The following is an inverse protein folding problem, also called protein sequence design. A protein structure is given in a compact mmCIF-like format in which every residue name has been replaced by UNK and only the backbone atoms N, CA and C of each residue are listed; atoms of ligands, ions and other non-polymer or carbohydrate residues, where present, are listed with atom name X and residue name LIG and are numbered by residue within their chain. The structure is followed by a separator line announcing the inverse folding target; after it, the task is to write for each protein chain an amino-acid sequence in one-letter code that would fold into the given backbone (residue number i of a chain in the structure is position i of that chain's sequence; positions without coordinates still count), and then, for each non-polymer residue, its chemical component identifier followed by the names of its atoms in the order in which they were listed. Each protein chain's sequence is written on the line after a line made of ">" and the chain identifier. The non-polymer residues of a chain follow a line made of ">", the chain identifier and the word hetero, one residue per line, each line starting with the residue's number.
data_IF_974801491818
#
_entry.id   IF_974801491818
#
_cell.length_a   1.000
_cell.length_b   1.000
_cell.length_c   1.000
_cell.angle_alpha   90.00
_cell.angle_beta   90.00
_cell.angle_gamma   90.00
#
_symmetry.space_group_name_H-M   'P 1'
#
loop_
_entity.id
_entity.type
_entity.pdbx_description
1 polymer ?
#
# COMPACT_ATOMS: atom_id res chain seq x y z
N UNK A 1 -20.23 8.47 27.01
CA UNK A 1 -20.01 7.86 25.68
C UNK A 1 -20.95 8.65 24.57
N UNK A 2 -22.41 9.14 24.95
CA UNK A 2 -23.36 9.07 23.74
C UNK A 2 -22.57 10.78 23.06
N UNK A 3 -22.45 11.66 24.29
CA UNK A 3 -22.96 12.89 24.31
C UNK A 3 -21.65 13.53 22.55
N UNK A 4 -20.37 12.69 22.93
CA UNK A 4 -19.30 12.76 21.34
C UNK A 4 -19.99 12.48 20.11
N UNK A 5 -20.31 11.36 20.19
CA UNK A 5 -21.05 10.86 19.43
C UNK A 5 -21.97 11.14 18.77
N UNK A 6 -23.26 12.15 19.25
CA UNK A 6 -24.45 13.22 18.89
C UNK A 6 -23.57 14.45 18.08
N UNK A 7 -22.83 14.42 18.87
CA UNK A 7 -21.96 16.41 18.31
C UNK A 7 -21.41 15.42 17.22
N UNK A 8 -20.48 14.43 17.04
CA UNK A 8 -20.35 13.92 15.41
C UNK A 8 -21.06 14.01 14.33
N UNK A 9 -22.32 13.16 14.57
CA UNK A 9 -23.51 13.19 13.51
C UNK A 9 -24.00 14.64 13.37
N UNK A 10 -24.45 15.46 14.41
CA UNK A 10 -24.65 16.82 14.11
C UNK A 10 -23.85 17.67 13.24
N UNK A 11 -22.21 17.66 13.49
CA UNK A 11 -21.54 18.10 12.53
C UNK A 11 -21.49 17.62 10.85
N UNK A 12 -21.45 16.21 11.23
CA UNK A 12 -21.73 15.36 9.48
C UNK A 12 -23.23 16.00 8.64
N UNK A 13 -24.06 16.18 9.41
CA UNK A 13 -25.33 16.73 9.06
C UNK A 13 -25.26 18.26 8.37
N UNK A 14 -24.40 19.21 9.37
CA UNK A 14 -23.98 20.22 9.08
C UNK A 14 -23.41 19.97 7.27
N UNK A 15 -22.06 19.41 7.73
CA UNK A 15 -21.20 19.57 6.36
C UNK A 15 -21.96 19.02 4.96
N UNK A 16 -23.10 17.77 4.98
CA UNK A 16 -23.89 17.68 3.90
C UNK A 16 -24.91 18.40 3.66
N UNK A 17 -25.12 18.77 4.64
CA UNK A 17 -26.05 20.60 4.11
C UNK A 17 -25.30 21.38 3.18
N UNK A 18 -24.37 21.58 3.87
CA UNK A 18 -23.04 22.40 2.94
C UNK A 18 -23.07 21.80 1.62
N UNK A 19 -22.51 20.89 1.31
CA UNK A 19 -22.73 20.03 0.22
C UNK A 19 -23.75 20.19 -0.70
N UNK A 20 -24.58 19.68 -0.19
CA UNK A 20 -26.02 20.03 -1.22
C UNK A 20 -26.52 21.68 -1.27
N UNK A 21 -26.16 22.47 -0.63
CA UNK A 21 -26.55 23.74 -1.04
C UNK A 21 -26.16 24.15 -2.14
N UNK A 22 -27.19 25.06 -2.84
CA UNK A 22 -27.08 25.21 -4.60
C UNK A 22 -25.97 26.93 -4.56
N UNK A 23 -24.80 26.38 -4.20
CA UNK A 23 -23.69 27.37 -4.42
C UNK A 23 -22.67 26.90 -5.15
N UNK A 24 -22.51 27.76 -6.19
CA UNK A 24 -21.27 27.99 -7.23
C UNK A 24 -20.42 28.21 -6.29
N UNK A 25 -18.97 27.56 -6.49
CA UNK A 25 -17.78 27.88 -5.98
C UNK A 25 -16.63 26.91 -4.73
N UNK A 26 -15.19 26.66 -5.36
CA UNK A 26 -14.66 26.49 -4.42
C UNK A 26 -14.94 25.86 -2.82
N UNK A 27 -15.03 27.05 -2.49
CA UNK A 27 -15.26 27.64 -0.73
C UNK A 27 -16.39 26.33 -0.07
N UNK A 28 -17.33 25.79 -1.03
CA UNK A 28 -18.21 24.85 -0.23
C UNK A 28 -18.02 23.33 0.17
N UNK A 29 -16.54 23.28 -0.68
CA UNK A 29 -15.96 21.56 0.04
C UNK A 29 -14.72 22.21 1.27
N UNK A 30 -14.13 23.14 1.11
CA UNK A 30 -13.68 23.38 2.40
C UNK A 30 -14.04 23.97 3.46
N UNK A 31 -15.08 24.65 3.34
CA UNK A 31 -16.45 24.69 4.63
C UNK A 31 -16.89 23.48 5.24
N UNK A 32 -16.74 22.34 4.04
CA UNK A 32 -17.87 20.96 4.32
C UNK A 32 -16.69 20.52 4.94
N UNK A 33 -15.39 20.44 4.51
CA UNK A 33 -14.32 19.50 4.98
C UNK A 33 -13.75 19.43 6.32
N UNK A 34 -14.12 20.96 6.94
CA UNK A 34 -13.88 21.77 8.61
C UNK A 34 -15.40 21.10 9.04
N UNK A 35 -15.66 21.13 8.71
CA UNK A 35 -17.16 20.18 9.22
C UNK A 35 -17.13 19.11 9.88
N UNK A 36 -16.11 18.70 8.62
CA UNK A 36 -16.42 16.74 8.86
C UNK A 36 -15.28 16.41 9.69
N UNK A 37 -13.88 17.25 9.39
CA UNK A 37 -12.61 17.37 10.32
C UNK A 37 -13.34 17.12 12.13
N UNK A 38 -14.00 18.13 12.03
CA UNK A 38 -14.81 18.14 13.81
C UNK A 38 -15.53 17.01 14.07
N UNK A 39 -16.25 16.33 12.86
CA UNK A 39 -17.05 15.60 13.26
C UNK A 39 -16.33 13.76 13.44
N UNK A 40 -15.02 13.79 12.41
CA UNK A 40 -14.29 12.52 12.55
C UNK A 40 -13.88 12.87 14.02
N UNK A 41 -13.41 13.76 14.58
CA UNK A 41 -12.90 14.10 15.60
C UNK A 41 -13.30 13.88 16.69
N UNK A 42 -15.00 14.06 16.91
CA UNK A 42 -15.82 13.80 17.99
C UNK A 42 -16.34 12.16 18.07
N UNK A 43 -16.25 11.53 16.87
CA UNK A 43 -16.39 10.06 16.79
C UNK A 43 -14.71 9.26 16.92
N UNK A 44 -13.98 9.53 16.97
CA UNK A 44 -12.39 9.14 17.16
C UNK A 44 -12.52 9.56 19.29
N UNK A 45 -13.10 10.37 19.47
CA UNK A 45 -13.24 10.76 21.17
C UNK A 45 -14.16 9.94 21.40
N UNK A 46 -15.23 9.75 20.86
CA UNK A 46 -16.31 8.48 21.09
C UNK A 46 -15.83 6.89 20.81
N UNK A 47 -14.67 6.83 20.55
CA UNK A 47 -14.08 5.89 19.82
C UNK A 47 -14.78 4.45 18.78
N UNK A 48 -16.15 5.61 18.35
CA UNK A 48 -16.30 5.28 16.87
C UNK A 48 -15.55 5.31 15.51
N UNK A 49 -14.18 4.55 15.66
CA UNK A 49 -13.78 4.01 14.57
C UNK A 49 -14.15 4.02 13.43
N UNK A 50 -15.05 3.08 13.14
CA UNK A 50 -15.86 3.04 11.59
C UNK A 50 -16.40 4.39 11.67
N UNK A 51 -17.01 4.70 12.09
CA UNK A 51 -17.93 6.14 11.55
C UNK A 51 -16.91 7.39 11.59
N UNK A 52 -15.47 7.06 12.43
CA UNK A 52 -14.21 8.52 12.25
C UNK A 52 -13.92 7.58 10.75
N UNK A 53 -13.80 6.61 10.48
CA UNK A 53 -12.76 6.33 8.99
C UNK A 53 -13.62 6.36 7.77
N UNK A 54 -15.29 6.26 7.67
CA UNK A 54 -15.87 6.80 6.69
C UNK A 54 -16.19 8.25 6.89
N UNK A 55 -16.14 8.96 7.86
CA UNK A 55 -16.18 10.42 7.41
C UNK A 55 -14.83 11.15 7.06
N UNK A 56 -13.56 10.54 7.07
CA UNK A 56 -12.10 11.16 6.54
C UNK A 56 -12.31 10.56 5.01
N UNK A 57 -13.10 9.57 4.65
CA UNK A 57 -13.49 9.37 3.10
C UNK A 57 -14.10 10.77 2.59
N UNK A 58 -15.11 11.40 3.44
CA UNK A 58 -16.08 12.14 2.88
C UNK A 58 -14.82 13.21 2.72
N UNK A 59 -14.06 13.95 3.92
CA UNK A 59 -12.83 14.69 3.73
C UNK A 59 -12.28 14.60 2.63
N UNK A 60 -11.54 13.47 2.61
CA UNK A 60 -10.77 13.12 1.30
C UNK A 60 -11.58 13.67 -0.12
N UNK A 61 -12.50 12.81 0.05
CA UNK A 61 -13.70 13.47 -1.34
C UNK A 61 -13.76 15.18 -1.67
N UNK A 62 -14.10 15.47 -0.81
CA UNK A 62 -14.14 16.84 -0.15
C UNK A 62 -13.06 17.83 -1.00
N UNK A 63 -11.55 17.64 -0.32
CA UNK A 63 -10.74 17.72 -1.03
C UNK A 63 -10.41 17.06 -2.62
N UNK A 64 -10.33 16.52 -2.49
CA UNK A 64 -10.21 15.71 -4.32
C UNK A 64 -11.28 16.83 -5.14
N UNK A 65 -12.45 17.34 -4.68
CA UNK A 65 -13.39 18.16 -5.53
C UNK A 65 -12.85 19.42 -5.44
N UNK A 66 -12.54 19.92 -4.24
CA UNK A 66 -11.67 21.29 -4.07
C UNK A 66 -10.32 21.36 -4.49
N UNK A 67 -9.79 20.45 -5.66
CA UNK A 67 -8.36 20.50 -6.00
C UNK A 67 -7.49 20.50 -4.96
N UNK A 68 -7.39 20.43 -3.96
CA UNK A 68 -6.23 19.96 -2.97
C UNK A 68 -5.95 18.23 -2.53
N UNK A 69 -5.25 17.56 -3.56
CA UNK A 69 -4.54 16.18 -3.53
C UNK A 69 -3.60 16.27 -2.24
N UNK A 70 -2.85 16.99 -1.78
CA UNK A 70 -2.37 16.77 -0.69
C UNK A 70 -3.07 16.28 0.65
N UNK A 71 -3.87 17.17 0.77
CA UNK A 71 -4.71 16.80 2.01
C UNK A 71 -5.77 15.92 1.74
N UNK A 72 -6.23 15.59 0.41
CA UNK A 72 -7.18 14.53 0.64
C UNK A 72 -6.11 13.00 0.41
N UNK A 73 -5.02 13.00 0.35
CA UNK A 73 -3.88 12.02 0.32
C UNK A 73 -3.67 11.47 1.92
N UNK A 74 -3.62 12.63 2.69
CA UNK A 74 -3.78 12.88 3.91
C UNK A 74 -5.11 12.19 4.99
N UNK A 75 -6.19 13.14 4.39
CA UNK A 75 -7.26 12.24 4.72
C UNK A 75 -7.29 10.97 4.67
N UNK A 76 -6.99 10.33 3.54
CA UNK A 76 -7.43 8.95 3.69
C UNK A 76 -6.19 7.95 4.23
N UNK A 77 -4.93 8.52 4.37
CA UNK A 77 -4.04 8.08 5.70
C UNK A 77 -5.16 8.00 7.02
N UNK A 78 -5.35 8.87 7.50
CA UNK A 78 -6.26 9.26 8.84
C UNK A 78 -7.29 7.92 8.74
N UNK A 79 -8.28 7.86 7.53
CA UNK A 79 -8.92 7.11 7.25
C UNK A 79 -8.58 5.30 7.57
N UNK A 80 -7.39 5.20 6.95
CA UNK A 80 -6.70 4.19 6.99
C UNK A 80 -6.41 3.30 8.52
N UNK A 81 -5.42 4.94 9.38
CA UNK A 81 -5.55 4.60 10.27
C UNK A 81 -6.43 4.17 11.65
N UNK A 82 -7.49 4.68 11.04
CA UNK A 82 -9.17 4.27 11.59
C UNK A 82 -9.24 2.86 11.37
N UNK A 83 -8.95 2.06 9.93
CA UNK A 83 -9.74 1.24 9.62
C UNK A 83 -9.13 -0.14 9.99
N UNK A 84 -7.23 0.23 10.37
CA UNK A 84 -6.22 -0.66 11.04
C UNK A 84 -6.96 -1.34 12.30
N UNK A 85 -8.12 -0.67 13.08
CA UNK A 85 -8.46 -1.31 14.30
C UNK A 85 -9.34 -2.61 14.06
N UNK A 86 -10.13 -2.49 12.96
CA UNK A 86 -11.64 -3.34 13.10
C UNK A 86 -11.14 -4.09 11.43
N UNK A 87 -10.87 -3.21 10.20
CA UNK A 87 -10.60 -3.98 9.32
C UNK A 87 -9.22 -3.60 8.42
N UNK A 88 -8.46 -4.47 7.87
CA UNK A 88 -7.11 -4.52 7.54
C UNK A 88 -7.15 -4.15 6.47
N UNK A 89 -7.90 -4.76 5.38
CA UNK A 89 -8.52 -4.80 3.91
C UNK A 89 -8.92 -3.28 3.18
N UNK A 90 -9.86 -2.70 3.72
CA UNK A 90 -10.05 -1.31 3.98
C UNK A 90 -9.23 -0.25 4.40
N UNK A 91 -7.97 -0.63 5.62
CA UNK A 91 -6.99 0.15 5.67
C UNK A 91 -6.32 0.08 4.21
N UNK A 92 -5.85 -0.94 3.68
CA UNK A 92 -5.43 -1.40 2.58
C UNK A 92 -5.52 -0.42 1.40
N UNK A 93 -6.93 -0.63 0.84
CA UNK A 93 -7.77 0.57 -0.04
C UNK A 93 -7.78 1.62 0.05
N UNK A 94 -7.57 2.48 1.49
CA UNK A 94 -7.51 3.93 1.75
C UNK A 94 -5.97 4.21 1.80
N UNK A 95 -5.22 3.53 2.10
CA UNK A 95 -3.27 3.87 1.85
C UNK A 95 -3.13 4.14 0.14
N UNK A 96 -4.09 3.22 -0.41
CA UNK A 96 -3.31 2.92 -1.69
C UNK A 96 -4.22 4.50 -2.58
N UNK A 97 -5.46 4.67 -2.41
CA UNK A 97 -5.50 5.76 -2.71
C UNK A 97 -4.74 6.79 -2.38
N UNK A 98 -4.19 6.92 -0.67
CA UNK A 98 -3.49 7.95 -0.56
C UNK A 98 -1.82 7.99 -1.55
N UNK A 99 -1.43 7.35 -1.29
CA UNK A 99 -0.61 6.28 -2.56
C UNK A 99 -0.80 6.96 -3.86
N UNK A 100 -1.49 6.70 -4.52
CA UNK A 100 -2.07 7.17 -5.62
C UNK A 100 -1.79 8.67 -6.05
N UNK A 101 -2.70 9.34 -4.95
CA UNK A 101 -2.72 10.86 -4.80
C UNK A 101 -1.43 11.80 -4.72
N UNK A 102 -0.53 10.94 -3.89
CA UNK A 102 0.98 11.32 -3.76
C UNK A 102 1.95 11.20 -4.89
N UNK A 103 1.71 10.51 -5.53
CA UNK A 103 2.13 9.74 -6.78
C UNK A 103 1.84 10.68 -8.00
N UNK A 104 0.55 11.38 -8.01
CA UNK A 104 -0.07 12.37 -9.04
C UNK A 104 0.97 13.49 -8.71
N UNK A 105 0.77 14.13 -7.47
CA UNK A 105 1.14 15.20 -7.20
C UNK A 105 3.13 15.46 -6.67
N UNK A 106 3.83 14.08 -7.34
CA UNK A 106 5.42 14.02 -7.32
C UNK A 106 6.10 13.51 -5.99
N UNK A 107 4.46 13.37 -4.62
CA UNK A 107 5.93 13.11 -3.72
C UNK A 107 5.70 12.20 -3.43
N UNK A 108 6.45 11.80 -3.66
CA UNK A 108 7.10 10.23 -3.88
C UNK A 108 7.21 9.38 -2.58
N UNK A 109 8.35 10.22 -2.00
CA UNK A 109 9.02 10.06 -0.64
C UNK A 109 7.43 9.81 0.59
N UNK A 110 6.56 9.83 0.24
CA UNK A 110 4.93 10.06 1.09
C UNK A 110 4.84 8.47 0.47
N UNK A 111 4.40 8.87 -1.10
CA UNK A 111 3.92 7.49 -1.36
C UNK A 111 4.85 6.13 -1.05
N UNK A 112 6.13 6.59 -0.89
CA UNK A 112 7.55 5.30 -0.62
C UNK A 112 6.83 4.72 0.88
N UNK A 113 7.09 5.48 2.15
CA UNK A 113 6.54 5.71 3.34
C UNK A 113 4.52 4.50 3.69
N UNK A 114 4.11 5.09 2.61
CA UNK A 114 2.70 4.22 2.95
C UNK A 114 2.84 3.07 2.21
N UNK A 115 3.53 2.75 1.02
CA UNK A 115 3.66 2.09 0.33
C UNK A 115 4.19 0.18 1.00
N UNK A 116 5.14 0.39 2.12
CA UNK A 116 6.09 -0.34 3.18
C UNK A 116 4.57 -1.21 3.77
N UNK A 117 3.95 -0.16 4.38
CA UNK A 117 2.78 -0.70 5.35
C UNK A 117 1.49 -1.46 4.98
N UNK A 118 1.40 -1.27 3.32
CA UNK A 118 0.26 -1.92 2.73
C UNK A 118 0.59 -3.30 2.17
N UNK A 119 2.07 -3.53 1.69
CA UNK A 119 2.76 -4.71 1.27
C UNK A 119 2.60 -5.64 2.64
N UNK A 120 3.18 -4.71 3.92
CA UNK A 120 3.22 -5.66 5.18
C UNK A 120 2.10 -5.99 5.37
N UNK A 121 1.08 -5.33 5.50
CA UNK A 121 -0.85 -5.53 5.74
C UNK A 121 -1.13 -6.82 4.76
N UNK A 122 -1.02 -6.64 3.59
CA UNK A 122 -1.44 -7.35 3.03
C UNK A 122 -0.79 -8.98 3.04
N UNK A 123 0.48 -8.71 3.27
CA UNK A 123 1.49 -10.07 3.42
C UNK A 123 0.35 -10.81 4.89
N UNK A 124 0.27 -10.10 6.32
CA UNK A 124 -0.05 -10.36 6.79
C UNK A 124 -1.35 -10.87 7.07
N UNK A 125 -2.35 -10.53 6.77
CA UNK A 125 -3.50 -10.79 5.81
C UNK A 125 -3.73 -11.74 4.95
N UNK A 126 -3.01 -12.29 4.26
CA UNK A 126 -3.05 -13.35 3.59
C UNK A 126 -2.31 -14.33 4.93
N UNK A 127 -1.12 -14.19 5.65
CA UNK A 127 -1.09 -15.05 6.45
C UNK A 127 -1.82 -16.03 7.88
N UNK A 128 -2.25 -15.22 7.80
CA UNK A 128 -3.90 -15.16 8.77
C UNK A 128 -5.01 -16.03 8.30
N UNK A 129 -5.39 -15.68 7.11
CA UNK A 129 -6.58 -16.04 6.09
C UNK A 129 -6.20 -17.47 5.61
N UNK A 130 -5.43 -17.55 5.19
CA UNK A 130 -4.36 -18.96 4.77
C UNK A 130 -4.42 -19.98 5.45
N UNK A 131 -4.30 -20.04 7.23
CA UNK A 131 -4.53 -21.21 7.84
C UNK A 131 -5.36 -21.62 7.97
N UNK A 132 -6.62 -21.07 7.81
CA UNK A 132 -8.32 -21.70 8.19
C UNK A 132 -8.74 -22.02 6.72
N UNK A 133 -9.00 -21.06 5.34
CA UNK A 133 -9.33 -21.84 4.26
C UNK A 133 -9.32 -21.68 3.29
N UNK A 134 -8.31 -22.32 2.01
CA UNK A 134 -7.93 -22.20 0.96
C UNK A 134 -9.22 -21.95 -0.06
N UNK A 135 -8.64 -21.38 -0.97
CA UNK A 135 -9.94 -20.90 -2.15
C UNK A 135 -10.43 -19.45 -2.16
N UNK A 136 -10.42 -18.71 -1.84
CA UNK A 136 -10.94 -17.44 -2.38
C UNK A 136 -10.07 -16.25 -2.24
N UNK A 137 -9.68 -15.70 -2.11
CA UNK A 137 -8.41 -14.64 -2.01
C UNK A 137 -7.33 -14.45 -3.35
N UNK A 138 -7.81 -15.56 -4.29
CA UNK A 138 -6.59 -14.89 -5.48
C UNK A 138 -6.91 -13.72 -5.94
N UNK A 139 -8.49 -13.15 -6.51
CA UNK A 139 -8.35 -12.34 -6.94
C UNK A 139 -8.20 -10.83 -6.76
N UNK A 140 -8.64 -10.76 -5.34
CA UNK A 140 -8.05 -9.40 -4.65
C UNK A 140 -6.45 -8.94 -4.67
N UNK A 141 -5.67 -9.99 -4.42
CA UNK A 141 -3.87 -10.00 -4.20
C UNK A 141 -3.65 -9.56 -5.31
N UNK A 142 -4.10 -10.51 -6.55
CA UNK A 142 -3.39 -10.05 -8.15
C UNK A 142 -3.42 -8.59 -8.45
N UNK A 143 -4.60 -7.93 -8.35
CA UNK A 143 -4.64 -6.44 -8.79
C UNK A 143 -3.73 -5.37 -8.20
N UNK A 144 -2.81 -5.64 -6.56
CA UNK A 144 -2.50 -4.72 -6.06
C UNK A 144 -0.81 -4.91 -6.18
N UNK A 145 -0.27 -6.19 -6.70
CA UNK A 145 0.87 -6.13 -6.72
C UNK A 145 1.29 -5.43 -8.50
N UNK A 146 0.71 -5.29 -9.56
CA UNK A 146 1.66 -4.58 -10.73
C UNK A 146 1.53 -2.91 -10.39
N UNK A 147 0.10 -2.91 -9.40
CA UNK A 147 0.57 -1.03 -9.05
C UNK A 147 1.44 -1.08 -8.14
N UNK A 148 1.26 -1.80 -7.43
CA UNK A 148 3.09 -2.08 -5.98
C UNK A 148 4.26 -2.23 -6.67
N UNK A 149 4.16 -2.80 -7.97
CA UNK A 149 6.06 -2.85 -8.84
C UNK A 149 5.63 -1.09 -9.88
N UNK A 150 4.98 -1.04 -10.37
CA UNK A 150 4.68 0.29 -10.64
C UNK A 150 5.48 1.62 -9.44
N UNK A 151 4.70 1.51 -8.81
CA UNK A 151 5.14 2.96 -7.37
C UNK A 151 6.41 2.25 -7.26
N UNK A 152 7.02 1.39 -6.69
CA UNK A 152 8.19 1.35 -6.42
C UNK A 152 9.58 1.18 -7.35
N UNK A 153 9.18 0.79 -9.04
CA UNK A 153 9.98 1.53 -10.22
C UNK A 153 9.88 3.11 -10.02
N UNK A 154 9.18 3.72 -10.04
CA UNK A 154 8.93 5.40 -9.89
C UNK A 154 10.06 6.07 -9.21
N UNK A 155 9.67 5.11 -7.44
CA UNK A 155 10.40 5.70 -6.65
C UNK A 155 12.25 5.62 -6.82
N UNK A 156 11.83 4.36 -7.47
CA UNK A 156 13.48 3.83 -7.60
C UNK A 156 14.16 4.73 -8.41
N UNK A 157 13.39 5.39 -9.58
CA UNK A 157 14.13 5.82 -10.88
C UNK A 157 14.11 7.47 -10.15
N UNK A 158 13.87 7.82 -9.51
CA UNK A 158 13.41 9.34 -9.03
C UNK A 158 15.07 9.67 -7.34
N UNK A 159 15.21 8.23 -6.71
CA UNK A 159 15.67 8.11 -5.99
C UNK A 159 17.23 7.88 -6.35
N UNK A 160 17.05 7.46 -7.52
CA UNK A 160 18.93 7.27 -8.16
C UNK A 160 19.50 8.23 -8.33
N UNK A 161 18.76 9.61 -8.69
CA UNK A 161 18.98 11.17 -9.33
C UNK A 161 19.18 11.26 -7.49
N UNK A 162 19.01 11.53 -6.46
CA UNK A 162 19.16 11.89 -5.14
C UNK A 162 20.33 10.97 -4.05
N UNK A 163 21.12 11.87 -4.12
CA UNK A 163 22.58 11.28 -3.18
C UNK A 163 22.08 10.48 -1.78
N UNK A 164 21.13 11.11 -1.37
CA UNK A 164 20.59 10.65 -0.01
C UNK A 164 19.82 9.61 0.22
N UNK A 165 19.57 9.31 -0.94
CA UNK A 165 18.18 8.20 -1.00
C UNK A 165 19.29 6.98 -1.67
N UNK A 166 19.89 6.80 -2.64
CA UNK A 166 21.04 6.23 -3.27
C UNK A 166 21.08 4.53 -2.54
N UNK A 167 21.39 4.55 -1.39
CA UNK A 167 20.96 3.60 -0.30
C UNK A 167 20.19 3.13 -0.32
N UNK A 168 18.76 3.52 -0.12
CA UNK A 168 17.20 3.07 0.03
C UNK A 168 17.20 1.83 -1.61
N UNK A 169 17.54 2.60 -2.48
CA UNK A 169 17.11 2.25 -3.91
C UNK A 169 17.28 0.81 -4.19
N UNK A 170 18.35 -0.21 -3.33
CA UNK A 170 18.30 -1.39 -3.68
C UNK A 170 16.86 -2.24 -3.10
N UNK A 171 17.05 -1.29 -1.68
CA UNK A 171 15.81 -2.20 -0.93
C UNK A 171 14.44 -2.27 -1.48
N UNK A 172 13.86 -1.24 -2.12
CA UNK A 172 12.97 -0.81 -3.05
C UNK A 172 13.05 -1.21 -4.62
N UNK A 173 14.33 -1.83 -4.89
CA UNK A 173 14.04 -2.60 -6.17
C UNK A 173 13.62 -4.15 -5.95
N UNK A 174 13.99 -4.32 -4.69
CA UNK A 174 14.20 -5.76 -3.96
C UNK A 174 12.24 -6.24 -4.19
N UNK A 175 11.86 -4.79 -3.27
CA UNK A 175 10.20 -4.82 -2.57
C UNK A 175 9.45 -5.35 -4.36
N UNK A 176 10.02 -4.58 -5.64
CA UNK A 176 9.65 -4.08 -6.54
C UNK A 176 9.12 -6.11 -7.31
N UNK A 177 10.69 -6.54 -7.33
CA UNK A 177 11.10 -7.80 -7.70
C UNK A 177 9.78 -9.28 -6.74
N UNK A 178 10.24 -8.33 -5.47
CA UNK A 178 9.00 -9.61 -4.85
C UNK A 178 7.62 -9.53 -5.17
N UNK A 179 7.13 -8.40 -5.20
CA UNK A 179 5.22 -7.91 -5.79
C UNK A 179 6.02 -9.01 -7.20
N UNK A 180 6.35 -9.14 -8.16
CA UNK A 180 6.58 -9.39 -9.44
C UNK A 180 6.73 -11.07 -9.62
N UNK A 181 7.70 -11.34 -8.44
CA UNK A 181 7.71 -12.37 -7.77
C UNK A 181 5.81 -13.32 -7.40
N UNK A 182 5.48 -12.80 -6.37
CA UNK A 182 4.07 -12.92 -6.09
C UNK A 182 2.58 -13.06 -7.23
N UNK A 183 3.34 -12.16 -8.58
CA UNK A 183 2.19 -12.78 -9.33
C UNK A 183 2.31 -14.15 -10.19
N UNK A 184 3.22 -14.70 -9.32
CA UNK A 184 3.67 -16.44 -10.28
C UNK A 184 4.12 -15.76 -11.92
N UNK A 185 4.29 -15.19 -12.59
CA UNK A 185 5.29 -15.33 -13.60
C UNK A 185 6.45 -14.81 -13.96
N UNK A 186 7.22 -16.22 -14.53
CA UNK A 186 8.77 -16.42 -14.44
C UNK A 186 8.93 -15.36 -15.42
N UNK A 187 8.53 -14.53 -16.44
CA UNK A 187 8.57 -14.22 -17.79
C UNK A 187 8.92 -12.53 -17.42
N UNK A 188 7.75 -12.43 -16.55
CA UNK A 188 7.44 -10.94 -15.96
C UNK A 188 8.30 -10.47 -14.82
N UNK A 189 8.99 -11.49 -14.17
CA UNK A 189 10.46 -10.95 -13.20
C UNK A 189 11.42 -11.04 -13.79
N UNK A 190 11.61 -11.98 -14.92
CA UNK A 190 13.39 -11.77 -15.86
C UNK A 190 13.00 -10.51 -16.38
N UNK A 191 12.18 -9.94 -17.35
CA UNK A 191 11.79 -8.82 -18.04
C UNK A 191 11.85 -7.55 -16.60
N UNK A 192 11.16 -8.02 -15.74
CA UNK A 192 11.47 -6.74 -14.33
C UNK A 192 13.08 -6.33 -14.10
N UNK A 193 13.68 -7.75 -13.68
CA UNK A 193 14.96 -7.65 -13.47
C UNK A 193 16.45 -7.06 -14.68
N UNK A 194 15.73 -7.08 -15.78
CA UNK A 194 16.68 -6.07 -16.95
C UNK A 194 16.51 -4.88 -16.49
N UNK A 195 15.03 -4.89 -16.93
CA UNK A 195 14.43 -2.67 -16.10
C UNK A 195 15.15 -2.41 -15.20
N UNK A 196 15.41 -3.35 -13.79
CA UNK A 196 16.08 -3.00 -13.02
C UNK A 196 17.41 -2.45 -13.25
N UNK A 197 18.55 -3.17 -14.05
CA UNK A 197 19.72 -3.08 -14.32
C UNK A 197 19.48 -1.56 -15.01
N UNK A 198 18.43 -1.44 -15.98
CA UNK A 198 18.54 -0.23 -16.91
C UNK A 198 18.43 1.25 -15.02
N UNK A 199 17.58 0.75 -14.43
CA UNK A 199 17.63 1.93 -13.35
C UNK A 199 18.63 2.02 -12.64
N UNK A 200 19.42 0.91 -12.04
CA UNK A 200 20.98 0.94 -11.22
C UNK A 200 21.35 0.23 -11.73
N UNK A 201 22.79 0.30 -12.47
CA UNK A 201 23.67 -0.63 -13.13
C UNK A 201 24.93 -1.60 -12.17
N UNK A 202 24.60 -0.66 -11.02
CA UNK A 202 25.15 -1.52 -9.90
C UNK A 202 23.96 -2.60 -9.49
N UNK A 203 23.10 -2.94 -9.23
CA UNK A 203 22.20 -3.38 -9.17
C UNK A 203 22.81 -5.20 -9.37
N UNK A 204 22.71 -5.37 -10.22
CA UNK A 204 23.40 -6.79 -10.70
C UNK A 204 24.79 -7.13 -9.90
N UNK A 205 25.27 -6.44 -8.92
CA UNK A 205 26.60 -6.94 -8.58
C UNK A 205 25.81 -6.93 -7.12
N UNK A 206 24.56 -6.51 -6.51
CA UNK A 206 24.18 -6.91 -4.95
C UNK A 206 23.27 -7.88 -4.51
N UNK A 207 23.35 -8.18 -3.76
CA UNK A 207 22.87 -9.30 -3.26
C UNK A 207 21.39 -9.46 -3.27
N UNK A 208 20.28 -8.80 -3.73
CA UNK A 208 18.89 -8.63 -3.71
C UNK A 208 18.98 -8.58 -4.82
N UNK A 209 19.31 -8.23 -6.09
CA UNK A 209 19.62 -9.45 -7.07
C UNK A 209 19.91 -10.67 -7.13
N UNK A 210 20.70 -11.11 -6.49
CA UNK A 210 21.09 -12.68 -6.63
C UNK A 210 19.61 -12.96 -6.15
N UNK A 211 19.26 -12.93 -4.81
CA UNK A 211 18.23 -13.18 -4.26
C UNK A 211 17.06 -13.55 -5.75
N UNK A 212 16.78 -12.08 -6.25
CA UNK A 212 15.66 -11.98 -6.60
C UNK A 212 15.55 -13.32 -7.97
N UNK A 213 17.05 -13.48 -8.73
CA UNK A 213 17.15 -14.37 -9.79
C UNK A 213 17.27 -15.58 -9.53
N UNK A 214 17.88 -16.03 -8.13
CA UNK A 214 17.88 -17.48 -7.49
C UNK A 214 15.87 -17.82 -7.61
N UNK A 215 15.65 -16.95 -7.13
CA UNK A 215 14.27 -16.86 -6.83
C UNK A 215 13.13 -17.10 -8.37
N UNK A 216 13.78 -16.33 -9.42
CA UNK A 216 13.01 -16.24 -10.45
C UNK A 216 13.13 -17.86 -11.31
N UNK A 217 14.84 -18.58 -11.10
CA UNK A 217 14.98 -19.72 -11.56
C UNK A 217 14.60 -20.99 -10.49
N UNK A 218 14.37 -20.87 -9.00
CA UNK A 218 13.49 -22.02 -8.57
C UNK A 218 12.56 -21.71 -8.95
N UNK A 219 11.41 -20.04 -9.41
CA UNK A 219 10.11 -20.95 -9.73
C UNK A 219 9.87 -21.11 -11.08
N UNK A 220 10.72 -20.90 -11.92
CA UNK A 220 11.02 -22.09 -13.34
C UNK A 220 11.40 -23.19 -13.00
N UNK A 221 11.95 -23.93 -12.38
CA UNK A 221 12.43 -24.90 -11.85
C UNK A 221 11.94 -26.00 -11.44
N UNK A 222 10.82 -25.22 -10.44
CA UNK A 222 9.46 -26.28 -9.99
C UNK A 222 10.09 -26.25 -8.81
N UNK A 223 11.52 -25.99 -7.90
CA UNK A 223 12.13 -26.31 -7.33
C UNK A 223 11.65 -25.62 -5.59
N UNK A 224 10.93 -26.10 -4.87
CA UNK A 224 10.70 -25.56 -3.50
C UNK A 224 11.87 -25.21 -2.33
N UNK A 225 12.60 -26.28 -2.69
CA UNK A 225 14.06 -26.38 -1.40
C UNK A 225 14.83 -25.36 -1.86
N UNK A 226 15.25 -25.13 -3.27
CA UNK A 226 16.10 -24.35 -3.28
C UNK A 226 15.69 -22.48 -3.13
N UNK A 227 14.24 -22.52 -3.53
CA UNK A 227 13.31 -21.02 -3.04
C UNK A 227 13.71 -20.85 -2.09
N UNK A 228 13.41 -21.64 -1.14
CA UNK A 228 13.34 -22.05 0.76
C UNK A 228 14.84 -22.14 1.12
N UNK A 229 15.82 -21.90 0.34
CA UNK A 229 17.46 -21.90 0.89
C UNK A 229 18.33 -20.69 0.53
N UNK A 230 17.46 -20.29 -0.57
CA UNK A 230 17.61 -19.15 -0.82
C UNK A 230 17.21 -17.65 -0.24
N UNK A 231 15.93 -17.96 0.46
CA UNK A 231 15.58 -17.01 1.29
C UNK A 231 16.40 -17.07 2.54
N UNK A 232 16.32 -18.74 3.20
CA UNK A 232 17.08 -18.67 4.43
C UNK A 232 18.55 -17.92 4.37
N UNK A 233 19.48 -18.15 3.35
CA UNK A 233 20.45 -17.63 2.87
C UNK A 233 21.10 -16.20 3.19
N UNK A 234 19.22 -15.21 2.39
CA UNK A 234 19.47 -14.37 2.82
C UNK A 234 18.95 -13.34 4.08
N UNK A 235 17.98 -14.19 4.78
CA UNK A 235 17.30 -13.57 6.10
C UNK A 235 18.56 -13.71 7.13
N UNK A 236 19.63 -14.80 7.04
CA UNK A 236 20.73 -14.96 7.57
C UNK A 236 21.19 -13.79 8.01
N UNK A 237 21.39 -12.97 7.01
CA UNK A 237 22.29 -11.90 6.79
C UNK A 237 22.17 -10.42 7.00
N UNK A 238 20.63 -10.89 6.53
CA UNK A 238 20.01 -9.38 6.57
C UNK A 238 18.05 -9.60 7.11
N UNK A 239 17.87 -9.19 8.67
CA UNK A 239 16.32 -9.35 9.23
C UNK A 239 15.89 -8.74 8.39
N UNK A 240 14.65 -10.14 7.15
CA UNK A 240 13.79 -9.92 6.16
C UNK A 240 12.12 -9.97 7.62
N UNK A 241 12.00 -9.04 7.77
CA UNK A 241 10.64 -9.09 8.47
C UNK A 241 9.37 -9.02 7.20
N UNK A 242 9.24 -10.29 6.96
CA UNK A 242 7.34 -10.21 6.68
C UNK A 242 7.30 -10.24 4.71
N UNK A 243 8.25 -9.91 4.20
CA UNK A 243 7.71 -10.10 2.63
C UNK A 243 8.09 -11.15 2.14
N UNK A 244 8.13 -12.55 2.57
CA UNK A 244 8.56 -13.92 1.46
C UNK A 244 7.81 -14.86 1.41
N UNK A 245 6.75 -14.96 2.76
CA UNK A 245 5.91 -15.82 2.74
C UNK A 245 4.58 -15.97 1.95
N UNK A 246 4.39 -15.26 0.62
CA UNK A 246 3.71 -15.44 -0.35
C UNK A 246 4.10 -16.26 -1.59
N UNK A 247 5.39 -16.13 -2.34
CA UNK A 247 5.73 -17.46 -3.22
C UNK A 247 5.60 -18.74 -2.54
N UNK A 248 5.89 -18.82 -1.73
CA UNK A 248 5.95 -19.52 -0.97
C UNK A 248 4.75 -20.80 -1.14
N UNK A 249 3.74 -20.38 -1.02
CA UNK A 249 1.90 -20.74 -1.01
C UNK A 249 1.67 -20.68 -2.58
N UNK A 250 2.12 -20.16 -3.19
CA UNK A 250 1.54 -20.25 -4.67
C UNK A 250 2.04 -21.19 -5.12
N UNK A 251 3.22 -21.84 -4.77
CA UNK A 251 3.96 -22.63 -5.47
C UNK A 251 3.60 -24.22 -4.87
N UNK A 252 3.06 -24.09 -3.66
CA UNK A 252 2.95 -25.16 -2.94
C UNK A 252 1.19 -25.61 -3.50
N UNK A 253 0.52 -24.54 -3.60
CA UNK A 253 -1.11 -24.90 -4.91
C UNK A 253 -0.77 -25.24 -6.23
N UNK A 254 0.01 -24.82 -6.68
CA UNK A 254 -0.09 -25.21 -8.01
C UNK A 254 0.94 -26.51 -8.40
N UNK A 255 1.15 -27.68 -7.28
CA UNK A 255 1.65 -28.72 -7.40
C UNK A 255 0.87 -30.09 -7.14
N UNK A 256 -0.29 -29.44 -7.41
CA UNK A 256 -1.43 -29.97 -7.21
C UNK A 256 -2.78 -30.43 -8.39
#
# INVERSE_FOLDING_TARGET
>A
MGDHEARGEDFEKKAEKKLSGWGIFSSKYEDAADLFDKAANSFKLAKNWSRAASVYIKIANCHLKGDSKHEAASAYVEAANCYKKFSPQEAAQALNQAVNLFLEIGRLNMAARYSKPVSERISFFKRKYITHTGCEFDAFSGHWYPKATEIFEAIAHQSINNNLLKYSVRGILLNAGICQLCRGDPVAITNSLERYQEIDPTFSGTREYKLLADLAASMDEGDIAKFTDAIKEFDSMTRLVCLVATPMFYFETSSH
#
